data_IF_822280462836
#
_entry.id   IF_822280462836
#
_cell.length_a   1.000
_cell.length_b   1.000
_cell.length_c   1.000
_cell.angle_alpha   90.00
_cell.angle_beta   90.00
_cell.angle_gamma   90.00
#
_symmetry.space_group_name_H-M   'P 1'
#
loop_
_entity.id
_entity.type
_entity.pdbx_description
1 polymer ?
#
# COMPACT_ATOMS: atom_id res chain seq x y z
N UNK A 1 71.97 2.66 57.45
CA UNK A 1 71.79 3.97 56.95
C UNK A 1 70.24 4.55 57.51
N UNK A 2 70.41 5.82 58.39
CA UNK A 2 69.20 5.96 59.16
C UNK A 2 68.13 5.98 58.22
N UNK A 3 66.87 4.95 58.53
CA UNK A 3 65.68 6.15 58.04
C UNK A 3 64.77 6.54 58.91
N UNK A 4 65.33 7.85 59.09
CA UNK A 4 64.29 8.97 59.69
C UNK A 4 62.68 9.11 59.34
N UNK A 5 62.19 8.64 60.51
CA UNK A 5 61.10 9.19 60.60
C UNK A 5 60.49 10.10 59.66
N UNK A 6 59.90 10.55 58.22
CA UNK A 6 59.81 11.41 57.73
C UNK A 6 58.42 12.40 58.12
N UNK A 7 59.01 13.16 58.96
CA UNK A 7 58.37 13.86 59.88
C UNK A 7 57.78 15.17 58.97
N UNK A 8 56.43 15.00 58.17
CA UNK A 8 56.26 15.97 57.45
C UNK A 8 56.24 17.75 57.88
N UNK A 9 56.52 18.27 57.36
CA UNK A 9 57.04 19.74 57.74
C UNK A 9 55.97 20.47 58.24
N UNK A 10 55.57 21.42 59.37
CA UNK A 10 54.58 22.04 59.40
C UNK A 10 53.69 22.74 58.51
N UNK A 11 54.21 23.40 57.86
CA UNK A 11 53.70 23.83 56.02
C UNK A 11 53.29 22.89 55.54
N UNK A 12 53.53 22.04 55.36
CA UNK A 12 52.88 21.00 54.43
C UNK A 12 51.58 20.77 55.05
N UNK A 13 51.35 20.44 56.61
CA UNK A 13 50.23 19.86 57.04
C UNK A 13 49.13 21.47 56.90
N UNK A 14 49.84 22.40 57.33
CA UNK A 14 48.46 23.35 57.02
C UNK A 14 48.27 23.43 55.90
N UNK A 15 49.09 23.25 54.90
CA UNK A 15 48.72 23.45 53.28
C UNK A 15 47.28 22.23 53.08
N UNK A 16 47.81 21.38 53.61
CA UNK A 16 47.03 20.21 53.28
C UNK A 16 45.37 19.90 54.59
N UNK A 17 45.71 20.93 55.27
CA UNK A 17 44.19 21.06 55.97
C UNK A 17 43.43 22.40 55.13
N UNK A 18 44.31 23.34 54.96
CA UNK A 18 43.51 24.47 53.76
C UNK A 18 43.14 23.89 52.95
N UNK A 19 44.09 22.99 51.96
CA UNK A 19 43.07 22.30 50.64
C UNK A 19 41.87 21.26 51.05
N UNK A 20 41.96 20.70 52.35
CA UNK A 20 40.94 20.00 52.16
C UNK A 20 39.71 20.49 52.36
N UNK A 21 39.74 22.12 53.41
CA UNK A 21 38.76 22.76 53.66
C UNK A 21 38.35 23.63 52.47
N UNK A 22 39.06 24.09 51.24
CA UNK A 22 38.66 24.34 50.39
C UNK A 22 37.76 23.52 49.54
N UNK A 23 38.51 22.08 49.45
CA UNK A 23 38.19 21.05 48.33
C UNK A 23 36.69 21.23 48.91
N UNK A 24 36.38 20.78 50.46
CA UNK A 24 35.26 20.18 50.89
C UNK A 24 34.03 21.64 50.42
N UNK A 25 34.37 22.84 50.63
CA UNK A 25 33.67 23.95 50.16
C UNK A 25 33.31 24.20 48.63
N UNK A 26 34.30 23.52 47.71
CA UNK A 26 34.21 23.09 46.78
C UNK A 26 33.39 22.27 46.31
N UNK A 27 32.97 21.68 47.32
CA UNK A 27 31.25 20.92 47.26
C UNK A 27 32.17 19.22 47.18
N UNK A 28 33.08 18.37 47.44
CA UNK A 28 33.70 17.27 47.69
C UNK A 28 33.11 16.90 49.03
N UNK A 29 32.86 15.55 48.90
CA UNK A 29 32.91 14.64 50.23
C UNK A 29 33.94 15.29 50.97
N UNK A 30 33.91 14.94 52.26
CA UNK A 30 35.35 15.54 53.54
C UNK A 30 35.64 13.73 53.18
N UNK A 31 35.96 12.78 52.79
CA UNK A 31 36.67 11.83 52.64
C UNK A 31 37.24 11.92 50.58
N UNK A 32 36.48 12.54 50.23
CA UNK A 32 37.06 12.44 48.64
C UNK A 32 38.03 13.90 48.78
N UNK A 33 38.16 14.99 49.49
CA UNK A 33 38.54 15.85 49.63
C UNK A 33 40.12 15.55 49.97
N UNK A 34 40.08 14.59 51.24
CA UNK A 34 41.20 14.44 52.03
C UNK A 34 42.12 13.46 51.54
N UNK A 35 41.05 12.73 50.40
CA UNK A 35 41.70 11.28 49.29
C UNK A 35 42.93 12.52 48.17
N UNK A 36 41.69 13.16 47.57
CA UNK A 36 42.49 14.26 46.43
C UNK A 36 43.54 14.98 47.16
N UNK A 37 43.26 15.66 48.57
CA UNK A 37 44.72 16.45 48.90
C UNK A 37 45.77 15.55 49.07
N UNK A 38 45.38 14.31 49.11
CA UNK A 38 46.45 13.19 49.81
C UNK A 38 47.32 13.05 48.34
N UNK A 39 46.83 12.61 47.62
CA UNK A 39 46.99 12.43 46.20
C UNK A 39 47.81 13.19 45.57
N UNK A 40 47.50 14.88 45.49
CA UNK A 40 48.14 16.03 45.38
C UNK A 40 49.41 16.26 45.93
N UNK A 41 49.43 16.64 47.22
CA UNK A 41 50.61 16.44 48.12
C UNK A 41 51.47 15.13 48.44
N UNK A 42 51.43 14.07 47.82
CA UNK A 42 52.15 12.80 47.68
C UNK A 42 52.18 12.37 49.32
N UNK A 43 50.98 12.33 49.79
CA UNK A 43 50.85 12.11 51.15
C UNK A 43 50.31 10.97 51.46
N UNK A 44 51.13 9.63 52.21
CA UNK A 44 50.39 7.80 51.62
C UNK A 44 49.50 7.09 51.62
N UNK A 45 48.51 8.65 52.44
CA UNK A 45 47.56 8.49 52.82
C UNK A 45 46.49 9.12 53.39
N UNK A 46 45.32 8.98 52.66
CA UNK A 46 44.30 10.08 53.45
C UNK A 46 43.68 10.35 55.35
N UNK A 47 44.05 9.11 55.37
CA UNK A 47 43.85 8.79 57.03
C UNK A 47 44.70 9.25 57.85
N UNK A 48 46.11 9.87 57.12
CA UNK A 48 47.15 10.85 57.66
C UNK A 48 46.52 12.19 57.59
N UNK A 49 46.17 12.68 56.29
CA UNK A 49 45.51 13.99 56.07
C UNK A 49 44.48 14.36 57.36
N UNK A 50 43.30 12.81 57.56
CA UNK A 50 42.12 13.04 58.38
C UNK A 50 42.59 13.32 59.74
N UNK A 51 43.71 13.01 60.28
CA UNK A 51 44.57 12.93 61.68
C UNK A 51 44.88 14.65 61.87
N UNK A 52 45.64 15.00 60.44
CA UNK A 52 46.18 16.38 60.95
C UNK A 52 44.53 17.56 60.73
N UNK A 53 43.44 17.47 60.16
CA UNK A 53 42.80 18.20 60.14
C UNK A 53 41.57 17.85 61.47
N UNK A 54 42.03 16.60 62.11
CA UNK A 54 41.26 16.21 63.27
C UNK A 54 41.85 16.73 64.49
N UNK A 55 43.49 17.03 64.42
CA UNK A 55 44.08 17.28 65.62
C UNK A 55 44.03 19.01 65.67
N UNK A 56 43.58 19.59 65.15
CA UNK A 56 43.63 20.44 64.91
C UNK A 56 42.14 21.55 64.84
N UNK A 57 41.38 21.98 66.38
CA UNK A 57 40.08 22.16 66.92
C UNK A 57 39.77 23.01 65.37
N UNK A 58 40.23 24.48 65.99
CA UNK A 58 39.79 25.47 64.74
C UNK A 58 40.01 24.98 63.35
N UNK A 59 40.59 23.77 62.75
CA UNK A 59 40.60 23.42 61.41
C UNK A 59 39.63 22.48 61.34
N UNK A 60 39.15 21.56 62.29
CA UNK A 60 38.21 20.73 62.10
C UNK A 60 36.99 21.66 62.37
N UNK A 61 36.79 22.22 62.99
CA UNK A 61 35.91 23.53 63.05
C UNK A 61 34.97 24.04 61.43
N UNK A 62 36.29 24.59 60.82
CA UNK A 62 36.35 25.29 59.55
C UNK A 62 36.14 24.27 58.62
N UNK A 63 36.48 22.90 58.29
CA UNK A 63 36.29 21.83 57.65
C UNK A 63 34.39 21.78 57.80
N UNK A 64 33.94 21.20 58.82
CA UNK A 64 32.59 20.69 59.04
C UNK A 64 31.50 22.25 59.10
N UNK A 65 32.28 23.59 59.21
CA UNK A 65 31.79 24.47 58.46
C UNK A 65 31.48 24.54 56.92
N UNK A 66 32.50 24.42 55.82
CA UNK A 66 32.89 24.41 54.49
C UNK A 66 31.71 23.00 54.22
N UNK A 67 31.56 22.04 55.29
CA UNK A 67 30.82 20.83 54.92
C UNK A 67 29.51 21.30 54.66
N UNK A 68 28.55 22.50 55.06
CA UNK A 68 27.16 22.87 55.07
C UNK A 68 27.47 23.63 53.84
N UNK A 69 28.16 24.31 53.20
CA UNK A 69 28.50 25.03 52.12
C UNK A 69 28.83 24.18 50.70
N UNK A 70 29.49 23.07 50.81
CA UNK A 70 29.58 21.98 50.38
C UNK A 70 28.42 21.38 50.05
N UNK A 71 27.82 20.62 51.08
CA UNK A 71 26.11 20.41 50.48
C UNK A 71 25.28 21.05 49.43
N UNK A 72 25.41 22.58 50.32
CA UNK A 72 24.48 23.62 49.13
C UNK A 72 25.00 23.68 48.00
N UNK A 73 26.65 23.52 47.40
CA UNK A 73 27.21 23.66 46.34
C UNK A 73 26.67 22.11 45.45
N UNK A 74 26.30 20.74 46.38
CA UNK A 74 26.29 20.15 45.71
C UNK A 74 24.47 19.50 45.16
N UNK A 75 24.17 20.19 46.27
CA UNK A 75 22.23 20.53 45.79
C UNK A 75 22.02 21.33 44.77
N UNK A 76 22.71 22.25 44.87
CA UNK A 76 22.57 23.45 43.58
C UNK A 76 23.16 22.61 42.22
N UNK A 77 24.63 21.91 42.04
CA UNK A 77 24.77 21.36 41.26
C UNK A 77 23.90 20.30 40.55
N UNK A 78 23.18 19.56 41.42
CA UNK A 78 22.31 18.74 41.45
C UNK A 78 21.11 19.36 40.40
N UNK A 79 20.63 20.21 41.09
CA UNK A 79 19.35 20.96 40.94
C UNK A 79 19.63 21.64 39.34
N UNK A 80 20.94 22.15 39.18
CA UNK A 80 21.67 22.98 37.71
C UNK A 80 21.16 22.03 37.00
N UNK A 81 21.70 20.64 37.02
CA UNK A 81 22.00 19.70 36.24
C UNK A 81 20.38 19.04 35.54
N UNK A 82 19.49 19.22 36.58
CA UNK A 82 18.14 19.01 36.36
C UNK A 82 17.56 19.85 35.85
N UNK A 83 17.66 21.01 35.86
CA UNK A 83 17.11 22.26 35.18
C UNK A 83 17.68 22.33 33.29
N UNK A 84 19.27 22.41 33.43
CA UNK A 84 19.85 21.74 32.04
C UNK A 84 19.01 20.68 31.50
N UNK A 85 18.74 19.88 32.04
CA UNK A 85 17.87 18.97 31.44
C UNK A 85 15.96 19.33 30.86
N UNK A 86 15.96 19.87 31.50
CA UNK A 86 14.36 20.04 31.42
C UNK A 86 14.28 21.22 30.64
N UNK A 87 15.38 22.14 30.73
CA UNK A 87 15.19 23.45 29.73
C UNK A 87 15.71 22.34 28.24
N UNK A 88 16.84 21.37 27.68
CA UNK A 88 17.25 21.21 26.74
C UNK A 88 15.67 20.36 26.43
N UNK A 89 14.84 19.42 27.15
CA UNK A 89 13.60 18.78 26.73
C UNK A 89 12.58 19.56 26.13
N UNK A 90 12.32 20.78 27.16
CA UNK A 90 11.72 22.06 26.23
C UNK A 90 12.03 22.69 24.90
N UNK A 91 13.22 22.85 24.61
CA UNK A 91 13.40 23.39 24.11
C UNK A 91 13.25 22.51 22.43
N UNK A 92 13.30 21.33 22.53
CA UNK A 92 13.48 20.07 21.64
C UNK A 92 11.81 20.29 21.55
N UNK A 93 10.90 20.04 22.53
CA UNK A 93 9.62 19.98 22.79
C UNK A 93 9.04 21.15 21.78
N UNK A 94 9.23 22.59 21.83
CA UNK A 94 9.00 23.79 22.09
C UNK A 94 7.81 23.76 20.52
N UNK A 95 8.10 23.30 19.64
CA UNK A 95 7.62 22.81 18.57
C UNK A 95 5.75 22.46 18.79
N UNK A 96 5.77 21.61 19.39
CA UNK A 96 4.15 20.38 20.06
C UNK A 96 3.98 22.20 21.44
N UNK A 97 4.67 22.18 22.02
CA UNK A 97 4.25 23.37 22.84
C UNK A 97 3.76 25.03 22.30
N UNK A 98 3.87 24.71 21.32
CA UNK A 98 3.21 26.28 20.27
C UNK A 98 1.93 25.95 19.31
N UNK A 99 1.39 25.15 19.72
CA UNK A 99 0.17 24.36 18.79
C UNK A 99 -0.93 25.14 20.14
N UNK A 100 -2.17 25.29 19.39
CA UNK A 100 -3.21 25.37 20.25
C UNK A 100 -4.03 24.15 21.11
N UNK A 101 -3.35 23.43 19.93
CA UNK A 101 -4.47 21.73 20.19
C UNK A 101 -3.13 21.17 21.00
N UNK A 102 -3.88 20.08 21.28
CA UNK A 102 -2.98 18.76 22.23
C UNK A 102 -2.51 18.03 21.08
N UNK A 103 -1.17 17.82 21.65
CA UNK A 103 -0.60 16.12 19.97
C UNK A 103 -1.45 15.06 20.75
N UNK A 104 -1.92 14.51 19.24
CA UNK A 104 -2.22 13.10 19.82
C UNK A 104 -1.17 12.33 20.52
N UNK A 105 -1.69 11.50 21.63
CA UNK A 105 -0.74 10.76 21.99
C UNK A 105 0.42 10.08 21.65
N UNK A 106 0.23 9.34 20.23
CA UNK A 106 1.38 8.69 19.45
C UNK A 106 2.60 9.61 19.08
N UNK A 107 2.12 10.92 18.49
CA UNK A 107 3.16 11.68 18.50
C UNK A 107 4.12 12.84 19.59
N UNK A 108 3.39 12.34 20.89
CA UNK A 108 4.21 12.39 22.45
C UNK A 108 5.57 11.26 22.36
N UNK A 109 5.03 10.01 22.22
CA UNK A 109 5.40 8.68 22.13
C UNK A 109 6.75 8.58 21.55
N UNK A 110 6.09 9.11 20.09
CA UNK A 110 7.59 9.42 19.23
C UNK A 110 8.95 10.42 19.55
N UNK A 111 8.24 11.82 20.00
CA UNK A 111 9.30 12.80 20.44
C UNK A 111 9.81 12.30 21.87
N UNK A 112 9.49 11.55 22.43
CA UNK A 112 10.06 10.36 23.55
C UNK A 112 11.22 9.53 23.18
N UNK A 113 10.52 8.65 22.06
CA UNK A 113 11.33 7.43 21.70
C UNK A 113 12.82 8.15 20.88
N UNK A 114 12.36 9.26 19.97
CA UNK A 114 13.34 9.75 19.16
C UNK A 114 14.67 10.95 20.35
N UNK A 115 14.23 11.01 21.61
CA UNK A 115 14.94 12.09 22.05
C UNK A 115 15.80 11.23 23.26
N UNK A 116 15.09 10.34 23.76
CA UNK A 116 15.63 9.52 24.64
C UNK A 116 17.39 9.25 24.46
N UNK A 117 18.30 9.35 25.30
CA UNK A 117 19.25 8.75 25.51
C UNK A 117 20.26 10.26 25.33
N UNK A 118 19.57 11.77 24.92
CA UNK A 118 20.15 12.73 24.71
C UNK A 118 20.16 13.23 25.79
N UNK A 119 21.89 14.35 25.72
CA UNK A 119 22.08 14.94 26.78
C UNK A 119 22.57 16.60 26.60
N UNK A 120 22.90 17.49 27.52
CA UNK A 120 23.15 18.88 27.38
C UNK A 120 23.95 19.04 27.85
N UNK A 121 25.16 19.35 27.10
CA UNK A 121 26.53 19.23 27.03
C UNK A 121 27.13 18.19 27.71
N UNK A 122 28.68 18.25 27.68
CA UNK A 122 29.44 16.90 28.39
C UNK A 122 28.96 16.05 29.54
N UNK A 123 28.94 17.23 30.39
CA UNK A 123 28.44 16.88 31.96
C UNK A 123 26.96 16.66 31.93
N UNK A 124 26.16 16.32 31.11
CA UNK A 124 24.76 16.41 31.26
C UNK A 124 23.79 15.23 31.71
N UNK A 125 22.74 15.35 32.24
CA UNK A 125 21.66 14.53 32.64
C UNK A 125 21.80 13.88 31.27
N UNK A 126 21.23 12.53 31.12
CA UNK A 126 20.79 11.61 30.36
C UNK A 126 19.46 11.92 30.10
N UNK A 127 18.46 11.67 28.90
CA UNK A 127 17.03 11.81 29.24
C UNK A 127 16.62 10.72 29.16
N UNK A 128 16.41 10.31 29.80
CA UNK A 128 15.70 9.28 30.65
C UNK A 128 13.82 9.78 30.01
N UNK A 129 13.48 8.47 29.93
CA UNK A 129 11.73 8.29 29.76
C UNK A 129 10.64 9.13 30.70
N UNK A 130 11.18 8.91 32.52
CA UNK A 130 10.29 9.05 33.39
C UNK A 130 10.66 10.75 33.01
N UNK A 131 12.17 11.46 33.56
CA UNK A 131 12.56 12.80 33.07
C UNK A 131 11.37 13.25 32.21
N UNK A 132 11.54 12.96 30.94
CA UNK A 132 11.13 13.40 29.75
C UNK A 132 9.39 13.62 29.93
N UNK A 133 9.05 12.21 30.24
CA UNK A 133 7.35 12.07 30.95
C UNK A 133 7.01 13.53 31.50
N UNK A 134 8.10 13.65 32.76
CA UNK A 134 7.73 14.77 34.09
C UNK A 134 7.69 16.33 33.78
N UNK A 135 8.73 16.33 32.83
CA UNK A 135 8.78 17.87 32.27
C UNK A 135 7.75 17.74 31.31
N UNK A 136 7.08 17.15 30.49
CA UNK A 136 6.42 17.38 29.23
C UNK A 136 4.67 17.23 30.17
N UNK A 137 4.65 16.53 31.04
CA UNK A 137 3.10 16.83 31.60
C UNK A 137 3.35 18.17 32.63
N UNK A 138 4.39 18.07 33.17
CA UNK A 138 4.62 19.62 33.83
C UNK A 138 3.77 20.93 33.12
N UNK A 139 4.44 20.56 31.67
CA UNK A 139 4.27 21.94 30.45
C UNK A 139 2.99 21.56 29.79
N UNK A 140 1.95 20.52 30.01
CA UNK A 140 0.72 20.91 29.41
C UNK A 140 0.66 19.51 28.91
N UNK A 141 1.50 18.65 28.84
CA UNK A 141 1.20 17.65 27.60
C UNK A 141 1.31 16.23 28.46
N UNK A 142 0.39 16.08 29.09
CA UNK A 142 0.02 14.81 30.37
C UNK A 142 -0.11 14.05 29.27
N UNK A 143 1.29 12.82 29.81
CA UNK A 143 1.93 11.59 29.83
C UNK A 143 2.13 10.52 30.71
N UNK A 144 2.29 9.68 31.24
CA UNK A 144 3.05 8.76 32.09
C UNK A 144 3.67 7.96 31.70
N UNK A 145 4.94 7.71 32.20
CA UNK A 145 5.78 6.37 31.10
C UNK A 145 5.02 5.21 31.19
N UNK A 146 4.40 4.63 32.31
CA UNK A 146 3.49 3.26 31.88
C UNK A 146 2.33 3.75 30.23
N UNK A 147 1.82 4.73 29.98
CA UNK A 147 1.15 5.20 28.75
C UNK A 147 2.80 4.89 27.97
N UNK A 148 3.60 5.64 28.16
CA UNK A 148 4.91 5.52 26.75
C UNK A 148 5.72 3.88 26.28
N UNK A 149 5.22 3.42 27.68
CA UNK A 149 6.23 1.85 27.57
C UNK A 149 4.84 0.63 27.44
N UNK A 150 3.13 1.07 27.13
CA UNK A 150 1.90 0.40 26.75
C UNK A 150 2.30 0.82 25.39
N UNK A 151 2.52 1.84 25.00
CA UNK A 151 2.54 2.32 23.58
C UNK A 151 3.53 1.43 22.72
N UNK A 152 4.47 1.84 23.17
CA UNK A 152 6.01 1.15 22.26
C UNK A 152 5.61 -0.18 22.55
N UNK A 153 5.12 -1.18 23.57
CA UNK A 153 5.17 -2.30 23.84
C UNK A 153 3.89 -2.97 23.19
N UNK A 154 3.12 -1.58 22.16
CA UNK A 154 1.49 -2.46 21.92
C UNK A 154 1.93 -3.34 20.87
N UNK A 155 1.41 -4.46 20.55
CA UNK A 155 1.06 -5.62 20.03
C UNK A 155 0.05 -5.14 18.90
N UNK A 156 0.22 -5.41 17.64
CA UNK A 156 -0.60 -5.67 16.79
C UNK A 156 -1.98 -6.03 16.79
N UNK A 157 -3.09 -5.44 16.80
CA UNK A 157 -4.21 -5.47 17.26
C UNK A 157 -4.90 -7.40 16.08
N UNK A 158 -5.31 -8.20 16.95
CA UNK A 158 -6.03 -9.13 15.93
C UNK A 158 -6.50 -8.71 14.99
N UNK A 159 -7.31 -7.52 14.60
CA UNK A 159 -7.95 -6.58 13.10
C UNK A 159 -6.86 -6.74 12.68
N UNK A 160 -5.16 -5.98 13.06
CA UNK A 160 -4.87 -4.96 12.13
C UNK A 160 -3.78 -6.02 11.41
N UNK A 161 -3.65 -7.68 12.07
CA UNK A 161 -3.01 -8.64 11.91
C UNK A 161 -4.11 -9.22 10.79
N UNK A 162 -5.44 -9.21 10.92
CA UNK A 162 -5.92 -9.96 9.44
C UNK A 162 -6.25 -8.89 8.27
N UNK A 163 -6.17 -7.94 8.76
CA UNK A 163 -6.11 -6.59 7.96
C UNK A 163 -4.90 -6.75 6.72
N UNK A 164 -3.47 -7.24 7.82
CA UNK A 164 -2.30 -6.94 7.11
C UNK A 164 -2.16 -8.43 5.94
N UNK A 165 -2.78 -9.64 6.71
CA UNK A 165 -2.83 -10.92 5.49
C UNK A 165 -4.09 -10.27 4.56
N UNK A 166 -5.03 -9.57 4.40
CA UNK A 166 -5.79 -9.28 3.37
C UNK A 166 -5.16 -8.54 2.58
N UNK A 167 -4.61 -7.54 2.74
CA UNK A 167 -3.31 -6.52 2.29
C UNK A 167 -2.63 -7.36 1.26
N UNK A 168 -1.73 -8.76 2.23
CA UNK A 168 -0.63 -9.30 1.49
C UNK A 168 -0.99 -10.23 0.40
N UNK A 169 -2.35 -10.78 0.21
CA UNK A 169 -3.14 -11.52 -0.67
C UNK A 169 -3.21 -10.81 -1.71
N UNK A 170 -4.31 -9.67 -1.62
CA UNK A 170 -4.60 -8.77 -2.80
C UNK A 170 -2.92 -8.10 -3.37
N UNK A 171 -1.90 -7.58 -2.68
CA UNK A 171 -0.56 -7.04 -3.14
C UNK A 171 -0.08 -8.88 -3.71
N UNK A 172 0.15 -10.05 -3.66
CA UNK A 172 0.34 -10.67 -4.04
C UNK A 172 -0.18 -11.29 -5.37
N UNK A 173 -1.47 -11.44 -5.57
CA UNK A 173 -2.15 -11.09 -6.39
C UNK A 173 -1.73 -10.03 -7.54
N UNK A 174 -2.12 -8.81 -7.03
CA UNK A 174 -1.39 -8.00 -8.09
C UNK A 174 -0.16 -8.12 -8.82
N UNK A 175 0.84 -8.70 -7.80
CA UNK A 175 2.06 -8.86 -8.24
C UNK A 175 2.29 -10.24 -9.41
N UNK A 176 1.78 -11.20 -9.19
CA UNK A 176 1.45 -12.37 -9.47
C UNK A 176 1.17 -12.52 -11.78
N UNK A 177 0.22 -11.46 -11.36
CA UNK A 177 -0.58 -10.90 -12.66
C UNK A 177 -0.83 -9.93 -13.03
N UNK A 178 -0.56 -8.73 -13.35
CA UNK A 178 -0.42 -7.30 -14.08
C UNK A 178 -1.96 -6.79 -14.05
N UNK A 179 -2.61 -7.72 -14.74
CA UNK A 179 -4.09 -7.55 -14.91
C UNK A 179 -5.08 -7.32 -13.78
N UNK A 180 -4.92 -7.99 -12.71
CA UNK A 180 -5.41 -7.98 -11.50
C UNK A 180 -5.19 -6.80 -10.80
N UNK A 181 -4.41 -5.75 -11.38
CA UNK A 181 -4.22 -4.42 -11.06
C UNK A 181 -5.82 -3.31 -11.49
N UNK A 182 -6.17 -4.51 -12.30
CA UNK A 182 -7.09 -3.33 -13.46
C UNK A 182 -8.86 -3.83 -12.26
N UNK A 183 -8.02 -4.56 -11.42
CA UNK A 183 -9.73 -4.92 -11.23
C UNK A 183 -9.95 -3.85 -9.56
N UNK A 184 -11.38 -3.69 -9.51
CA UNK A 184 -11.76 -2.62 -8.65
C UNK A 184 -12.05 -3.27 -7.57
N UNK A 185 -12.10 -3.10 -5.95
CA UNK A 185 -12.73 -3.69 -5.07
C UNK A 185 -14.23 -5.16 -4.89
N UNK A 186 -14.84 -4.72 -5.55
CA UNK A 186 -15.94 -5.69 -5.81
C UNK A 186 -15.27 -7.13 -6.31
N UNK A 187 -14.36 -6.91 -7.75
CA UNK A 187 -14.22 -7.97 -8.30
C UNK A 187 -12.98 -8.53 -7.55
N UNK A 188 -11.93 -7.64 -6.90
CA UNK A 188 -10.65 -8.13 -5.94
C UNK A 188 -11.40 -9.05 -4.92
N UNK A 189 -12.64 -8.84 -4.44
CA UNK A 189 -13.43 -9.25 -2.94
C UNK A 189 -13.53 -10.97 -3.72
N UNK A 190 -14.41 -10.49 -4.84
CA UNK A 190 -14.90 -12.38 -5.50
C UNK A 190 -13.65 -13.34 -5.88
N UNK A 191 -12.02 -12.09 -5.97
CA UNK A 191 -10.73 -13.12 -6.44
C UNK A 191 -10.48 -13.67 -5.05
N UNK A 192 -10.67 -12.70 -3.92
CA UNK A 192 -10.23 -13.12 -2.68
C UNK A 192 -10.87 -14.61 -2.12
N UNK A 193 -11.90 -14.54 -2.00
CA UNK A 193 -13.05 -15.35 -1.87
C UNK A 193 -12.76 -16.72 -2.48
N UNK A 194 -12.68 -16.50 -4.00
CA UNK A 194 -12.37 -17.93 -5.23
C UNK A 194 -11.37 -18.98 -4.38
N UNK A 195 -10.37 -17.95 -4.09
CA UNK A 195 -9.08 -18.15 -3.53
C UNK A 195 -9.08 -18.52 -2.16
N UNK A 196 -10.36 -18.92 -1.46
CA UNK A 196 -10.51 -19.28 0.23
C UNK A 196 -10.32 -18.71 1.00
N UNK A 197 -10.24 -16.83 0.51
CA UNK A 197 -9.88 -15.88 2.39
C UNK A 197 -11.76 -15.10 1.85
N UNK A 198 -11.71 -15.84 3.15
CA UNK A 198 -12.90 -15.55 3.65
C UNK A 198 -12.82 -13.69 4.21
N UNK A 199 -13.28 -12.54 3.44
CA UNK A 199 -13.47 -11.38 3.88
C UNK A 199 -14.75 -10.27 3.76
N UNK A 200 -14.82 -9.95 4.29
CA UNK A 200 -15.80 -9.01 3.95
C UNK A 200 -15.85 -7.57 2.64
N UNK A 201 -16.93 -7.60 1.99
CA UNK A 201 -16.70 -6.89 0.91
C UNK A 201 -16.02 -5.20 1.48
N UNK A 202 -16.40 -4.81 2.35
CA UNK A 202 -16.08 -3.54 3.13
C UNK A 202 -14.53 -3.46 3.47
N UNK A 203 -14.28 -4.56 3.80
CA UNK A 203 -13.02 -4.20 4.62
C UNK A 203 -11.92 -4.34 3.22
N UNK A 204 -12.15 -5.25 2.04
CA UNK A 204 -11.66 -4.84 1.11
C UNK A 204 -11.54 -3.57 0.42
N UNK A 205 -12.96 -2.91 -0.05
CA UNK A 205 -12.95 -1.76 -0.37
C UNK A 205 -11.90 -0.81 0.58
N UNK A 206 -12.54 -0.73 1.60
CA UNK A 206 -11.35 0.31 2.54
C UNK A 206 -9.71 0.00 2.76
N UNK A 207 -9.22 -1.71 2.66
CA UNK A 207 -8.06 -1.87 2.41
C UNK A 207 -7.44 -0.99 1.34
N UNK A 208 -8.15 -1.58 -0.02
CA UNK A 208 -7.44 -0.95 -1.44
C UNK A 208 -7.50 0.35 -1.29
N UNK A 209 -8.49 1.21 -0.36
CA UNK A 209 -8.82 3.27 -0.54
C UNK A 209 -7.35 3.41 0.19
N UNK A 210 -7.23 2.76 1.60
CA UNK A 210 -5.87 2.96 2.52
C UNK A 210 -4.84 2.86 1.83
N UNK A 211 -4.76 2.04 0.41
CA UNK A 211 -3.00 1.13 -0.16
C UNK A 211 -3.37 2.02 -1.18
N UNK A 212 -4.28 2.72 -1.64
CA UNK A 212 -4.13 3.51 -2.84
C UNK A 212 -4.33 2.85 -4.02
N UNK A 213 -5.16 1.41 -3.75
CA UNK A 213 -5.43 0.58 -5.00
C UNK A 213 -6.59 0.91 -5.60
N UNK A 214 -7.15 1.07 -6.93
CA UNK A 214 -8.06 1.20 -7.61
C UNK A 214 -7.89 0.63 -8.51
N UNK A 215 -8.97 -0.27 -9.20
CA UNK A 215 -9.56 -0.85 -10.22
C UNK A 215 -9.00 0.32 -11.73
N UNK A 216 -8.97 -0.16 -12.76
CA UNK A 216 -8.90 0.71 -14.26
C UNK A 216 -10.05 1.51 -14.43
N UNK A 217 -10.04 3.37 -14.06
CA UNK A 217 -10.72 4.07 -14.10
C UNK A 217 -10.79 4.74 -15.51
N UNK A 218 -12.01 4.03 -16.01
CA UNK A 218 -12.29 5.05 -17.52
C UNK A 218 -12.23 6.77 -17.56
N UNK A 219 -11.10 6.75 -18.64
CA UNK A 219 -10.53 8.36 -18.89
C UNK A 219 -12.50 8.87 -19.37
N UNK A 220 -12.67 9.88 -18.76
CA UNK A 220 -13.05 10.85 -19.32
C UNK A 220 -12.99 11.18 -20.74
N UNK A 221 -13.94 10.83 -21.52
CA UNK A 221 -13.98 11.06 -23.14
C UNK A 221 -14.69 12.81 -23.35
N UNK A 222 -14.07 13.45 -23.97
CA UNK A 222 -14.43 14.35 -24.59
C UNK A 222 -15.84 14.33 -24.87
N UNK A 223 -16.95 14.52 -24.63
CA UNK A 223 -18.35 15.28 -25.33
C UNK A 223 -18.58 15.52 -26.54
N UNK A 224 -17.80 14.60 -27.35
CA UNK A 224 -18.24 14.87 -28.92
C UNK A 224 -20.03 15.26 -29.63
N UNK A 225 -20.67 14.79 -29.01
CA UNK A 225 -21.62 14.99 -29.90
C UNK A 225 -22.84 15.68 -28.79
N UNK A 226 -23.09 16.70 -29.31
CA UNK A 226 -24.18 17.15 -28.64
C UNK A 226 -25.48 16.60 -29.32
N UNK A 227 -26.28 16.17 -28.79
CA UNK A 227 -27.32 15.10 -28.85
C UNK A 227 -28.10 16.13 -29.64
N UNK A 228 -28.90 16.20 -31.17
CA UNK A 228 -30.06 17.18 -31.47
C UNK A 228 -31.44 16.09 -31.36
N UNK A 229 -31.74 17.06 -31.03
CA UNK A 229 -33.09 16.24 -30.57
C UNK A 229 -34.57 16.25 -31.27
N UNK A 230 -34.61 17.30 -33.01
CA UNK A 230 -35.19 16.96 -33.72
C UNK A 230 -34.63 16.00 -34.81
N UNK A 231 -34.55 14.68 -34.45
CA UNK A 231 -33.96 13.89 -35.56
C UNK A 231 -35.27 12.98 -34.67
N UNK A 232 -36.38 12.42 -35.61
CA UNK A 232 -37.27 11.28 -35.47
C UNK A 232 -36.24 10.08 -35.14
N UNK A 233 -36.52 9.49 -34.13
CA UNK A 233 -35.72 8.22 -33.88
C UNK A 233 -36.19 7.10 -34.55
N UNK A 234 -35.23 6.17 -36.25
CA UNK A 234 -35.83 5.08 -36.28
C UNK A 234 -36.45 4.03 -34.96
N UNK A 235 -37.44 3.62 -35.71
CA UNK A 235 -37.87 2.86 -34.96
C UNK A 235 -37.18 1.50 -34.62
N UNK A 236 -36.71 1.38 -33.31
CA UNK A 236 -35.55 0.43 -32.72
C UNK A 236 -35.99 -1.56 -33.53
N UNK A 237 -35.20 -1.81 -34.22
CA UNK A 237 -36.19 -3.09 -34.74
C UNK A 237 -34.91 -4.34 -34.49
N UNK A 238 -34.15 -4.50 -33.61
CA UNK A 238 -33.33 -5.21 -32.78
C UNK A 238 -33.51 -5.34 -31.22
N UNK A 239 -34.91 -4.54 -31.03
CA UNK A 239 -35.44 -4.93 -29.47
C UNK A 239 -34.13 -4.87 -28.31
N UNK A 240 -33.32 -4.97 -28.75
CA UNK A 240 -32.17 -4.16 -27.49
C UNK A 240 -31.80 -5.56 -26.63
N UNK A 241 -32.20 -6.95 -27.51
CA UNK A 241 -31.97 -7.78 -26.57
C UNK A 241 -30.52 -8.61 -26.81
N UNK A 242 -29.54 -8.24 -26.20
CA UNK A 242 -28.54 -8.56 -25.90
C UNK A 242 -28.53 -9.85 -24.84
N UNK A 243 -29.43 -11.21 -25.34
CA UNK A 243 -29.45 -12.36 -24.08
C UNK A 243 -29.34 -13.55 -25.08
N UNK A 244 -28.99 -14.48 -25.13
CA UNK A 244 -29.02 -15.91 -25.34
C UNK A 244 -29.37 -16.86 -24.71
N UNK A 245 -29.91 -17.79 -24.66
CA UNK A 245 -30.05 -18.84 -24.09
C UNK A 245 -29.53 -20.09 -23.67
N UNK A 246 -28.59 -19.95 -25.08
CA UNK A 246 -27.62 -21.23 -25.09
C UNK A 246 -25.82 -20.58 -25.98
N UNK A 247 -25.36 -21.43 -25.05
CA UNK A 247 -24.12 -20.66 -26.27
C UNK A 247 -24.17 -21.03 -28.09
N UNK A 248 -23.69 -19.94 -28.77
CA UNK A 248 -23.49 -19.76 -29.54
C UNK A 248 -24.47 -19.95 -30.89
N UNK A 249 -25.77 -18.83 -29.77
CA UNK A 249 -27.18 -17.97 -30.69
C UNK A 249 -27.06 -17.14 -31.02
N UNK A 250 -26.15 -16.30 -30.41
CA UNK A 250 -25.59 -15.00 -31.23
C UNK A 250 -24.39 -14.86 -30.43
N UNK A 251 -23.65 -14.39 -31.97
CA UNK A 251 -22.35 -13.51 -31.68
C UNK A 251 -22.44 -12.04 -32.05
N UNK A 252 -21.59 -11.52 -31.22
CA UNK A 252 -21.82 -9.88 -31.68
C UNK A 252 -20.02 -9.58 -32.05
N UNK A 253 -20.22 -8.68 -33.37
CA UNK A 253 -18.92 -8.75 -33.45
C UNK A 253 -18.13 -6.97 -33.82
N UNK A 254 -17.15 -5.87 -33.58
CA UNK A 254 -16.83 -5.15 -33.52
C UNK A 254 -15.29 -4.75 -33.25
N UNK A 255 -14.90 -3.89 -34.43
CA UNK A 255 -13.44 -3.46 -33.85
C UNK A 255 -12.86 -2.17 -33.39
N UNK A 256 -12.08 -1.81 -32.54
CA UNK A 256 -11.74 -0.64 -32.22
C UNK A 256 -9.86 -0.03 -32.55
N UNK A 257 -9.39 0.77 -32.41
CA UNK A 257 -8.25 1.39 -33.11
C UNK A 257 -7.68 1.56 -31.41
N UNK A 258 -6.18 1.23 -31.40
CA UNK A 258 -5.25 0.89 -30.37
C UNK A 258 -4.19 2.44 -30.87
N UNK A 259 -4.05 3.33 -29.81
CA UNK A 259 -2.49 3.76 -29.51
C UNK A 259 -1.16 2.91 -29.38
N UNK A 260 -0.45 2.93 -30.71
CA UNK A 260 0.59 1.84 -30.05
C UNK A 260 1.97 3.04 -30.86
N UNK A 261 3.13 3.03 -30.49
CA UNK A 261 4.37 3.53 -30.40
C UNK A 261 4.25 3.82 -32.15
N UNK A 262 4.47 3.39 -32.59
CA UNK A 262 4.61 3.52 -34.01
C UNK A 262 3.49 4.13 -35.08
N UNK A 263 2.37 4.45 -34.63
CA UNK A 263 1.20 4.50 -35.05
C UNK A 263 -0.04 4.10 -34.76
N UNK A 264 -1.27 3.58 -35.54
CA UNK A 264 -2.47 2.86 -34.91
C UNK A 264 -2.64 1.30 -35.66
N UNK A 265 -2.90 0.74 -34.44
CA UNK A 265 -3.37 -0.68 -34.27
C UNK A 265 -5.04 -0.93 -34.11
N UNK A 266 -5.29 -1.98 -35.36
CA UNK A 266 -6.58 -2.35 -34.70
C UNK A 266 -7.05 -3.73 -34.56
N UNK A 267 -7.76 -3.42 -33.45
CA UNK A 267 -8.30 -5.24 -33.05
C UNK A 267 -9.92 -5.32 -32.74
N UNK A 268 -10.26 -6.01 -33.52
CA UNK A 268 -11.20 -6.56 -33.64
C UNK A 268 -11.68 -8.21 -32.93
N UNK A 269 -13.06 -8.27 -32.00
CA UNK A 269 -13.75 -9.10 -31.07
C UNK A 269 -14.38 -9.62 -31.46
N UNK A 270 -14.71 -10.75 -31.70
CA UNK A 270 -16.16 -11.69 -31.87
C UNK A 270 -16.94 -12.12 -30.47
N UNK A 271 -17.92 -11.66 -29.69
CA UNK A 271 -18.30 -11.92 -28.44
C UNK A 271 -19.86 -13.09 -28.29
N UNK A 272 -19.53 -13.97 -27.70
CA UNK A 272 -20.93 -14.78 -27.80
C UNK A 272 -21.76 -14.19 -26.80
N UNK A 273 -22.62 -13.76 -27.01
CA UNK A 273 -24.05 -13.23 -25.88
C UNK A 273 -24.16 -13.64 -24.54
N UNK A 274 -24.20 -15.28 -24.81
CA UNK A 274 -24.67 -16.27 -23.45
C UNK A 274 -23.63 -15.92 -22.84
N UNK A 275 -22.61 -15.96 -22.39
CA UNK A 275 -22.14 -16.04 -20.90
C UNK A 275 -21.14 -14.16 -21.64
N UNK A 276 -21.02 -13.59 -22.21
CA UNK A 276 -20.14 -12.89 -22.62
C UNK A 276 -18.72 -13.21 -23.27
N UNK A 277 -18.42 -14.12 -23.30
CA UNK A 277 -17.42 -14.94 -23.59
C UNK A 277 -16.39 -14.41 -25.25
N UNK A 278 -15.62 -13.89 -25.00
CA UNK A 278 -14.33 -13.27 -26.39
C UNK A 278 -14.09 -15.11 -26.93
N UNK A 279 -14.85 -14.87 -27.93
CA UNK A 279 -14.75 -16.16 -28.51
C UNK A 279 -13.59 -16.51 -29.46
N UNK A 280 -14.03 -15.42 -30.33
CA UNK A 280 -12.39 -14.87 -31.46
C UNK A 280 -11.82 -13.52 -31.07
N UNK A 281 -10.86 -13.02 -31.78
CA UNK A 281 -10.66 -12.08 -32.06
C UNK A 281 -9.09 -11.76 -33.25
N UNK A 282 -8.76 -10.27 -33.61
CA UNK A 282 -7.54 -10.10 -34.23
C UNK A 282 -7.02 -8.83 -34.05
N UNK A 283 -5.72 -8.72 -33.91
CA UNK A 283 -5.44 -7.24 -33.92
C UNK A 283 -4.30 -7.27 -35.53
N UNK A 284 -4.40 -6.41 -36.02
CA UNK A 284 -4.22 -5.82 -37.45
C UNK A 284 -3.52 -4.08 -37.14
N UNK A 285 -2.12 -4.23 -38.01
CA UNK A 285 -1.87 -2.66 -38.57
C UNK A 285 -2.44 -1.91 -39.43
N UNK A 286 -4.13 -2.68 -39.95
CA UNK A 286 -4.81 -1.82 -40.90
C UNK A 286 -6.25 -2.46 -40.81
N UNK A 287 -7.07 -1.71 -40.82
CA UNK A 287 -8.49 -1.62 -40.99
C UNK A 287 -9.00 -2.38 -42.27
N UNK A 288 -8.88 -3.31 -42.29
CA UNK A 288 -9.29 -4.18 -43.63
C UNK A 288 -10.48 -5.14 -43.43
N UNK A 289 -10.98 -5.64 -44.06
CA UNK A 289 -11.74 -6.81 -44.36
C UNK A 289 -11.50 -8.30 -43.90
N UNK A 290 -9.83 -8.16 -44.37
CA UNK A 290 -9.10 -9.21 -43.36
C UNK A 290 -8.86 -9.55 -42.00
N UNK A 291 -9.23 -8.18 -41.26
CA UNK A 291 -8.98 -8.25 -39.77
C UNK A 291 -10.25 -8.80 -39.49
N UNK A 292 -11.45 -8.02 -39.80
CA UNK A 292 -12.81 -9.00 -39.59
C UNK A 292 -13.08 -10.17 -39.83
N UNK A 293 -12.27 -10.64 -40.62
CA UNK A 293 -12.68 -11.79 -41.15
C UNK A 293 -12.03 -13.01 -40.27
N UNK A 294 -10.21 -12.92 -40.76
CA UNK A 294 -9.77 -13.23 -39.60
C UNK A 294 -9.88 -13.78 -38.02
N UNK A 295 -10.65 -12.39 -37.52
CA UNK A 295 -11.19 -12.67 -36.33
C UNK A 295 -12.52 -13.76 -35.93
N UNK A 296 -13.67 -13.45 -37.45
CA UNK A 296 -14.38 -14.77 -36.93
C UNK A 296 -13.59 -16.08 -37.53
N UNK A 297 -12.69 -16.44 -38.48
CA UNK A 297 -12.26 -17.33 -38.65
C UNK A 297 -11.44 -18.12 -37.60
N UNK A 298 -10.72 -17.06 -36.42
CA UNK A 298 -10.52 -17.51 -35.07
C UNK A 298 -11.33 -18.07 -34.31
N UNK A 299 -12.65 -17.25 -34.31
CA UNK A 299 -13.96 -17.79 -33.62
C UNK A 299 -14.19 -19.08 -33.53
N UNK A 300 -14.53 -19.22 -35.17
CA UNK A 300 -14.93 -20.88 -35.73
C UNK A 300 -14.13 -21.49 -35.04
N UNK A 301 -12.92 -21.55 -35.51
CA UNK A 301 -11.36 -22.41 -34.79
C UNK A 301 -12.05 -22.98 -33.60
N UNK A 302 -12.07 -21.87 -32.84
CA UNK A 302 -11.78 -21.84 -31.88
C UNK A 302 -13.02 -22.57 -30.69
N UNK A 303 -14.27 -22.37 -31.65
CA UNK A 303 -15.52 -23.45 -31.08
C UNK A 303 -15.53 -24.70 -31.38
N UNK A 304 -14.65 -24.88 -32.98
CA UNK A 304 -14.27 -26.28 -33.41
C UNK A 304 -13.53 -26.72 -32.14
N UNK A 305 -12.34 -26.58 -31.44
CA UNK A 305 -11.18 -27.38 -31.05
C UNK A 305 -11.73 -27.67 -29.75
N UNK A 306 -13.13 -26.51 -29.43
CA UNK A 306 -13.94 -26.75 -28.41
C UNK A 306 -15.10 -28.29 -28.29
N UNK A 307 -15.16 -28.61 -29.45
CA UNK A 307 -15.91 -30.03 -29.91
C UNK A 307 -17.18 -29.62 -30.26
N UNK A 308 -17.64 -28.16 -30.94
CA UNK A 308 -18.91 -27.81 -31.69
C UNK A 308 -18.80 -28.37 -32.93
N UNK A 309 -19.70 -28.97 -33.39
CA UNK A 309 -19.49 -29.62 -34.54
C UNK A 309 -20.09 -28.54 -36.17
N UNK A 310 -21.14 -27.81 -35.66
CA UNK A 310 -21.54 -27.07 -36.83
C UNK A 310 -22.13 -25.99 -35.51
N UNK A 311 -22.35 -24.60 -36.65
CA UNK A 311 -22.78 -23.72 -36.12
C UNK A 311 -23.99 -23.15 -36.37
N UNK A 312 -24.93 -24.27 -36.35
CA UNK A 312 -26.31 -23.77 -37.29
C UNK A 312 -27.35 -23.36 -35.93
N UNK A 313 -27.93 -22.17 -36.53
CA UNK A 313 -28.56 -21.15 -36.32
C UNK A 313 -28.12 -20.36 -35.40
N UNK A 314 -26.71 -19.88 -35.33
CA UNK A 314 -25.95 -19.01 -35.61
C UNK A 314 -26.25 -17.79 -35.56
N UNK A 315 -26.82 -16.70 -34.95
CA UNK A 315 -26.11 -15.41 -35.99
C UNK A 315 -25.66 -14.87 -35.62
N UNK A 316 -24.92 -13.89 -36.51
CA UNK A 316 -23.83 -13.00 -36.29
C UNK A 316 -24.30 -11.45 -36.41
N UNK A 317 -24.04 -10.61 -35.29
CA UNK A 317 -24.48 -9.61 -35.71
C UNK A 317 -23.56 -8.35 -35.35
N UNK A 318 -23.39 -7.10 -36.56
CA UNK A 318 -22.32 -6.00 -36.59
C UNK A 318 -23.10 -5.02 -36.99
N UNK A 319 -22.50 -3.88 -36.57
CA UNK A 319 -22.50 -2.53 -36.95
C UNK A 319 -22.22 -2.37 -38.44
N UNK A 320 -23.12 -1.51 -39.16
CA UNK A 320 -22.88 -1.48 -40.54
C UNK A 320 -21.48 -0.76 -41.44
N UNK A 321 -20.46 -1.09 -40.73
CA UNK A 321 -19.36 -0.52 -41.24
C UNK A 321 -19.01 -1.48 -42.37
N UNK A 322 -18.01 -0.78 -43.19
CA UNK A 322 -17.67 -1.28 -44.43
C UNK A 322 -17.48 -2.44 -44.36
N UNK A 323 -16.59 -2.79 -43.89
CA UNK A 323 -15.53 -3.72 -43.60
C UNK A 323 -16.84 -5.22 -43.42
N UNK A 324 -17.60 -4.76 -42.44
CA UNK A 324 -18.71 -6.10 -42.16
C UNK A 324 -19.87 -6.03 -43.56
N UNK A 325 -20.33 -4.97 -44.47
CA UNK A 325 -20.71 -5.24 -45.13
C UNK A 325 -19.77 -5.79 -46.91
N UNK A 326 -18.70 -5.79 -46.60
CA UNK A 326 -18.24 -6.46 -47.84
C UNK A 326 -18.27 -8.13 -48.19
N UNK A 327 -18.50 -8.20 -49.63
CA UNK A 327 -19.31 -9.41 -49.84
C UNK A 327 -18.09 -10.60 -49.06
N UNK A 328 -17.04 -10.33 -49.30
CA UNK A 328 -15.70 -11.83 -49.10
C UNK A 328 -16.70 -12.14 -47.03
N UNK A 329 -16.76 -11.00 -46.53
CA UNK A 329 -17.24 -11.68 -45.47
C UNK A 329 -18.73 -11.75 -44.92
N UNK A 330 -19.81 -11.85 -45.70
CA UNK A 330 -20.76 -11.91 -46.15
C UNK A 330 -20.32 -13.73 -46.90
N UNK A 331 -19.74 -13.98 -47.35
CA UNK A 331 -19.92 -15.15 -47.87
C UNK A 331 -18.93 -16.03 -47.40
N UNK A 332 -18.01 -15.82 -46.27
CA UNK A 332 -17.45 -16.36 -45.28
C UNK A 332 -18.31 -16.77 -44.07
N UNK A 333 -18.76 -15.98 -43.76
CA UNK A 333 -20.27 -16.21 -42.84
C UNK A 333 -21.25 -17.45 -43.07
N UNK A 334 -21.53 -17.41 -44.73
CA UNK A 334 -22.69 -18.50 -45.41
C UNK A 334 -21.84 -20.07 -45.64
N UNK A 335 -20.49 -19.22 -45.71
CA UNK A 335 -19.55 -20.91 -45.96
C UNK A 335 -19.35 -21.45 -44.40
N UNK A 336 -19.89 -21.03 -43.13
CA UNK A 336 -19.71 -21.29 -42.15
C UNK A 336 -21.05 -21.66 -41.21
N UNK A 337 -22.24 -21.05 -42.25
CA UNK A 337 -23.54 -22.08 -41.79
C UNK A 337 -24.10 -20.96 -40.99
N UNK A 338 -23.32 -19.60 -40.87
CA UNK A 338 -23.70 -18.54 -40.16
C UNK A 338 -24.72 -17.57 -40.19
N UNK A 339 -26.01 -17.62 -39.79
CA UNK A 339 -26.98 -16.31 -40.13
C UNK A 339 -26.27 -14.68 -39.91
N UNK A 340 -26.38 -14.03 -40.95
CA UNK A 340 -25.40 -12.58 -40.60
C UNK A 340 -26.73 -11.57 -40.39
N UNK A 341 -26.44 -10.97 -39.42
CA UNK A 341 -27.42 -9.91 -39.19
C UNK A 341 -26.65 -8.55 -38.88
N UNK A 342 -27.31 -7.47 -39.99
CA UNK A 342 -26.69 -5.72 -39.64
C UNK A 342 -27.56 -5.34 -39.14
N UNK A 343 -26.93 -4.42 -37.92
CA UNK A 343 -27.32 -2.97 -37.31
C UNK A 343 -27.84 -2.00 -38.43
N UNK A 344 -28.99 -1.33 -38.09
CA UNK A 344 -29.47 -0.24 -38.98
C UNK A 344 -28.46 0.97 -38.68
N UNK A 345 -28.23 1.93 -40.02
CA UNK A 345 -27.10 2.60 -40.01
C UNK A 345 -27.46 3.82 -38.93
N UNK A 346 -26.66 4.22 -38.34
CA UNK A 346 -26.50 5.12 -37.22
C UNK A 346 -27.14 4.82 -36.08
N UNK A 347 -27.48 3.69 -35.80
CA UNK A 347 -28.13 3.45 -34.03
C UNK A 347 -26.68 3.07 -32.79
N UNK A 348 -26.34 4.21 -32.28
CA UNK A 348 -25.16 3.27 -31.28
C UNK A 348 -25.67 2.02 -30.63
N UNK A 349 -26.82 2.00 -30.84
CA UNK A 349 -27.91 1.45 -29.83
C UNK A 349 -27.55 -0.43 -29.66
N UNK A 350 -27.61 -0.57 -31.24
CA UNK A 350 -27.52 -1.84 -31.79
C UNK A 350 -26.24 -2.80 -31.87
N UNK A 351 -25.24 -2.00 -30.79
CA UNK A 351 -23.96 -2.94 -31.09
C UNK A 351 -23.31 -2.67 -29.39
N UNK A 352 -24.48 -2.38 -28.48
CA UNK A 352 -23.61 -1.59 -27.46
C UNK A 352 -22.80 -2.65 -26.31
N UNK A 353 -23.06 -4.68 -26.58
CA UNK A 353 -22.28 -5.08 -25.90
C UNK A 353 -21.02 -5.17 -26.35
N UNK A 354 -20.90 -5.15 -27.85
CA UNK A 354 -19.57 -4.90 -28.31
C UNK A 354 -18.55 -3.51 -28.19
N UNK A 355 -19.67 -2.64 -27.62
CA UNK A 355 -18.94 -1.10 -27.65
C UNK A 355 -18.60 -1.17 -25.95
N UNK A 356 -18.99 -1.99 -24.99
CA UNK A 356 -18.81 -2.47 -23.59
C UNK A 356 -17.07 -3.25 -23.73
N UNK A 357 -17.26 -4.27 -24.25
CA UNK A 357 -16.21 -5.51 -24.40
C UNK A 357 -15.11 -4.37 -24.89
N UNK A 358 -15.34 -3.02 -25.96
CA UNK A 358 -14.45 -2.77 -26.44
C UNK A 358 -13.54 -1.78 -25.47
N UNK A 359 -15.09 -0.82 -24.71
CA UNK A 359 -14.46 0.08 -23.36
C UNK A 359 -13.92 -0.23 -22.25
N UNK A 360 -13.82 -1.83 -21.83
CA UNK A 360 -13.12 -2.68 -20.92
C UNK A 360 -11.79 -3.11 -21.35
N UNK A 361 -11.85 -3.52 -23.00
CA UNK A 361 -10.36 -3.60 -23.55
C UNK A 361 -9.70 -2.61 -23.58
N UNK A 362 -9.92 -1.14 -23.62
CA UNK A 362 -9.06 -0.34 -23.82
C UNK A 362 -8.75 0.19 -22.44
N UNK A 363 -10.00 0.24 -21.92
CA UNK A 363 -9.65 0.63 -20.09
C UNK A 363 -8.68 0.04 -19.73
N UNK A 364 -9.05 -1.41 -19.33
CA UNK A 364 -7.96 -2.50 -18.75
C UNK A 364 -6.58 -2.74 -19.37
N UNK A 365 -6.47 -2.56 -20.23
CA UNK A 365 -5.36 -2.69 -21.66
C UNK A 365 -4.95 -1.52 -21.71
N UNK A 366 -4.81 -1.02 -23.06
CA UNK A 366 -4.84 0.07 -23.72
C UNK A 366 -4.21 1.50 -23.08
N UNK A 367 -5.05 1.72 -22.33
CA UNK A 367 -5.14 2.83 -21.89
C UNK A 367 -4.35 3.53 -20.63
N UNK A 368 -4.30 2.61 -19.62
CA UNK A 368 -3.57 2.48 -18.18
C UNK A 368 -2.12 1.92 -18.20
N UNK A 369 -1.31 2.13 -19.39
CA UNK A 369 -0.30 1.43 -19.46
C UNK A 369 0.41 2.36 -20.57
N UNK A 370 1.83 1.93 -20.15
CA UNK A 370 2.30 2.97 -21.45
C UNK A 370 2.38 2.13 -22.78
N UNK A 371 2.50 3.50 -24.26
CA UNK A 371 2.49 2.68 -25.89
C UNK A 371 2.99 1.53 -25.99
N UNK A 372 2.39 0.39 -26.47
CA UNK A 372 2.88 -0.80 -26.56
C UNK A 372 3.77 -0.32 -27.91
N UNK A 373 5.04 -1.09 -28.29
CA UNK A 373 6.48 -0.93 -29.49
C UNK A 373 5.65 -1.48 -30.65
N UNK A 374 4.46 -1.93 -30.91
CA UNK A 374 3.85 -2.30 -31.95
C UNK A 374 2.95 -3.09 -32.29
N UNK A 375 2.32 -3.99 -33.00
CA UNK A 375 1.16 -4.59 -33.24
C UNK A 375 1.73 -6.13 -32.80
N UNK A 376 2.56 -6.62 -33.03
CA UNK A 376 3.18 -8.26 -32.01
C UNK A 376 2.80 -7.71 -30.66
N UNK A 377 3.57 -6.96 -29.88
CA UNK A 377 3.26 -6.61 -28.40
C UNK A 377 1.87 -6.72 -28.40
N UNK A 378 1.29 -5.84 -28.74
CA UNK A 378 -0.32 -5.60 -28.24
C UNK A 378 -0.75 -6.97 -28.58
N UNK A 379 -0.89 -7.87 -29.91
CA UNK A 379 -1.28 -8.91 -29.99
C UNK A 379 -1.22 -9.92 -28.82
N UNK A 380 0.26 -9.80 -28.19
CA UNK A 380 0.50 -10.79 -27.26
C UNK A 380 -0.48 -10.40 -25.97
N UNK A 381 -0.33 -8.94 -25.76
CA UNK A 381 -1.18 -8.44 -24.77
C UNK A 381 -2.38 -8.38 -24.74
N UNK A 382 -3.39 -8.44 -26.01
CA UNK A 382 -4.48 -9.12 -26.02
C UNK A 382 -4.66 -10.45 -25.92
N UNK A 383 -3.57 -11.15 -26.48
CA UNK A 383 -4.26 -12.75 -26.59
C UNK A 383 -4.14 -13.00 -24.76
N UNK A 384 -2.95 -12.45 -23.74
CA UNK A 384 -2.97 -11.93 -22.45
C UNK A 384 -4.80 -12.21 -21.88
N UNK A 385 -4.82 -10.84 -22.10
CA UNK A 385 -6.28 -9.90 -21.85
C UNK A 385 -7.88 -10.87 -21.82
N UNK A 386 -7.51 -11.22 -23.05
CA UNK A 386 -8.84 -11.98 -23.74
C UNK A 386 -8.69 -13.26 -22.44
N UNK A 387 -7.65 -13.75 -22.70
CA UNK A 387 -7.51 -15.23 -21.79
C UNK A 387 -7.83 -14.94 -20.22
N UNK A 388 -7.26 -13.49 -19.36
CA UNK A 388 -7.89 -13.04 -18.14
C UNK A 388 -9.20 -12.86 -18.30
N UNK A 389 -9.96 -12.13 -19.57
CA UNK A 389 -11.68 -11.84 -19.37
C UNK A 389 -12.21 -12.90 -19.47
N UNK A 390 -11.99 -14.13 -20.46
CA UNK A 390 -12.46 -15.00 -20.05
C UNK A 390 -12.44 -16.55 -18.77
N UNK A 391 -11.30 -16.03 -18.58
CA UNK A 391 -11.24 -17.30 -17.42
C UNK A 391 -10.97 -16.44 -15.70
N UNK A 392 -10.69 -15.36 -15.88
CA UNK A 392 -10.69 -14.76 -14.36
C UNK A 392 -11.28 -13.80 -14.14
N UNK A 393 -11.30 -13.13 -15.01
CA UNK A 393 -12.70 -11.82 -14.83
C UNK A 393 -13.96 -12.01 -14.31
N UNK A 394 -14.12 -12.05 -12.72
CA UNK A 394 -15.54 -12.08 -13.05
C UNK A 394 -16.83 -11.12 -13.76
N UNK A 395 -17.68 -11.74 -13.83
CA UNK A 395 -18.57 -10.86 -14.61
C UNK A 395 -20.24 -10.46 -13.98
N UNK A 396 -20.87 -9.70 -13.79
CA UNK A 396 -22.19 -9.13 -13.08
C UNK A 396 -23.22 -9.97 -13.59
N UNK A 397 -23.07 -10.00 -15.12
CA UNK A 397 -24.03 -10.46 -15.91
C UNK A 397 -24.00 -12.07 -15.95
N UNK A 398 -23.14 -12.74 -15.51
CA UNK A 398 -22.97 -14.10 -15.16
C UNK A 398 -23.47 -14.49 -13.63
N UNK A 399 -23.99 -13.44 -12.89
CA UNK A 399 -24.08 -13.93 -11.73
C UNK A 399 -22.42 -13.61 -10.76
N UNK A 400 -21.27 -13.27 -11.50
CA UNK A 400 -20.29 -12.97 -10.88
C UNK A 400 -19.10 -13.92 -11.14
N UNK A 401 -19.79 -15.30 -11.91
CA UNK A 401 -18.82 -16.23 -12.64
C UNK A 401 -17.76 -15.41 -14.00
N UNK A 402 -17.12 -16.37 -14.08
CA UNK A 402 -16.18 -15.77 -15.38
C UNK A 402 -17.05 -16.78 -16.46
N UNK A 403 -17.27 -15.83 -17.48
CA UNK A 403 -17.44 -16.59 -18.87
C UNK A 403 -17.40 -18.07 -18.99
N UNK A 404 -16.41 -18.38 -19.06
CA UNK A 404 -15.31 -20.01 -18.95
C UNK A 404 -16.40 -20.60 -17.97
N UNK A 405 -16.55 -20.27 -16.88
CA UNK A 405 -17.09 -21.06 -15.80
C UNK A 405 -18.75 -20.59 -16.26
N UNK A 406 -19.19 -20.06 -16.60
CA UNK A 406 -21.01 -19.79 -16.97
C UNK A 406 -21.28 -20.91 -18.21
N UNK A 407 -20.28 -20.76 -18.85
CA UNK A 407 -20.29 -21.97 -20.23
C UNK A 407 -20.39 -23.15 -19.74
N UNK A 408 -19.24 -23.21 -19.24
CA UNK A 408 -19.05 -24.77 -18.56
C UNK A 408 -20.27 -25.09 -17.56
N UNK A 409 -20.68 -24.36 -16.73
CA UNK A 409 -22.05 -24.82 -15.90
C UNK A 409 -23.00 -25.05 -16.89
N UNK A 410 -23.11 -24.44 -17.71
CA UNK A 410 -24.56 -24.95 -19.05
C UNK A 410 -23.84 -26.07 -19.82
N UNK A 411 -22.74 -26.39 -20.30
CA UNK A 411 -23.16 -27.54 -20.80
C UNK A 411 -22.94 -28.51 -19.57
N UNK A 412 -22.33 -28.59 -18.51
CA UNK A 412 -22.53 -29.86 -17.29
C UNK A 412 -23.89 -30.12 -16.99
N UNK A 413 -24.75 -28.68 -16.80
CA UNK A 413 -26.00 -28.89 -16.96
C UNK A 413 -26.66 -29.72 -18.36
N UNK A 414 -26.32 -29.59 -19.21
CA UNK A 414 -27.02 -29.85 -20.25
C UNK A 414 -26.77 -31.89 -20.35
N UNK A 415 -25.59 -31.91 -20.00
CA UNK A 415 -24.71 -33.38 -20.00
C UNK A 415 -25.79 -33.82 -19.20
N UNK A 416 -25.71 -33.86 -17.52
CA UNK A 416 -26.60 -34.01 -16.93
C UNK A 416 -28.22 -34.34 -17.17
N UNK A 417 -28.73 -33.54 -17.93
CA UNK A 417 -30.13 -33.90 -18.40
C UNK A 417 -30.19 -34.53 -19.57
N UNK A 418 -29.20 -35.07 -19.86
CA UNK A 418 -28.98 -35.95 -21.80
C UNK A 418 -27.92 -36.77 -21.33
N UNK A 419 -27.83 -37.63 -20.75
CA UNK A 419 -26.85 -38.31 -20.49
C UNK A 419 -26.49 -39.32 -21.66
N UNK A 420 -27.56 -39.70 -22.35
CA UNK A 420 -27.46 -40.62 -23.51
C UNK A 420 -27.02 -40.21 -24.70
N UNK A 421 -26.70 -38.78 -24.74
CA UNK A 421 -26.30 -37.72 -25.96
C UNK A 421 -24.65 -37.50 -25.62
N UNK A 422 -24.29 -37.62 -24.23
CA UNK A 422 -22.90 -37.67 -23.58
C UNK A 422 -22.36 -38.81 -23.54
N UNK A 423 -22.75 -40.30 -23.50
CA UNK A 423 -22.26 -41.46 -24.14
C UNK A 423 -21.90 -41.90 -25.77
N UNK A 424 -22.76 -41.23 -26.56
CA UNK A 424 -22.25 -41.52 -28.13
C UNK A 424 -21.49 -40.24 -28.89
N UNK A 425 -20.32 -39.39 -27.71
CA UNK A 425 -19.26 -38.27 -28.12
C UNK A 425 -18.48 -39.16 -28.01
#
# INVERSE_FOLDING_TARGET
MASGTKRYPADLKRDAVDMVAQLVADGSTEWAAMNKTAGLLGIGSAETVRKWVRNVPEAAAAVSEAAVDGDEVRRLRKENAELKRANGILKAAAKFLRGRDRPATPLIVEFIAAHQGNRVGGDGLVWGVDPMCRVLTEHGLPIAPSTYYEHVNKQPTARMVADAQVIDAIYSLRKEQQLYQVLGSRKMWIKLRSNGIDVARCTVERLMREMGWHGALKKKSPHTTRPNHDHERPEDLVDRRFWAAEPNRLWVADFTYCRIATGWAYTAFVTDVFARKIVGWKVASQMTTDLVTAAIDNAIAARMRSGVTDLDGLTHHNDAGSQYTALAFTERLAEAGIAASVGSVGDSYDNALAESVNSDYKNELVDNQPRFPGVTELSLATAQWVAFYNQERPHTYCDDLTPDEAEQFHYDHRRALRPEEALTR
#
